data_IF_381002346269
#
_entry.id   IF_381002346269
#
_cell.length_a   1.000
_cell.length_b   1.000
_cell.length_c   1.000
_cell.angle_alpha   90.00
_cell.angle_beta   90.00
_cell.angle_gamma   90.00
#
_symmetry.space_group_name_H-M   'P 1'
#
loop_
_entity.id
_entity.type
_entity.pdbx_description
1 polymer ?
#
# COMPACT_ATOMS: atom_id res chain seq x y z
N UNK A 1 10.66 -6.16 17.24
CA UNK A 1 9.57 -5.04 17.30
C UNK A 1 8.92 -4.97 18.95
N UNK A 2 8.75 -6.54 19.35
CA UNK A 2 8.30 -6.00 20.81
C UNK A 2 9.13 -5.69 21.62
N UNK A 3 10.66 -5.44 21.43
CA UNK A 3 11.58 -4.43 22.26
C UNK A 3 10.85 -3.50 22.13
N UNK A 4 11.30 -3.01 21.76
CA UNK A 4 10.84 -1.39 21.04
C UNK A 4 9.10 -1.19 21.60
N UNK A 5 8.46 -1.53 21.25
CA UNK A 5 7.27 -1.84 21.96
C UNK A 5 7.26 -1.70 23.39
N UNK A 6 7.97 -2.41 24.25
CA UNK A 6 7.65 -2.91 25.67
C UNK A 6 8.54 -1.33 26.13
N UNK A 7 9.33 -0.57 25.59
CA UNK A 7 10.13 0.85 25.63
C UNK A 7 9.15 1.49 25.51
N UNK A 8 7.99 1.64 25.14
CA UNK A 8 7.02 2.85 24.76
C UNK A 8 6.99 3.70 23.24
N UNK A 9 7.96 3.35 22.81
CA UNK A 9 7.56 3.47 21.03
C UNK A 9 6.37 3.05 20.20
N UNK A 10 6.19 3.67 19.58
CA UNK A 10 5.44 3.04 18.57
C UNK A 10 6.40 2.33 17.45
N UNK A 11 5.67 1.29 17.07
CA UNK A 11 6.60 0.04 15.94
C UNK A 11 5.89 0.23 14.94
N UNK A 12 5.53 0.52 13.38
CA UNK A 12 5.18 -0.38 12.76
C UNK A 12 6.18 -1.33 12.10
N UNK A 13 5.26 -2.40 11.34
CA UNK A 13 6.29 -3.79 10.46
C UNK A 13 5.86 -3.30 8.79
N UNK A 14 7.08 -3.31 8.64
CA UNK A 14 7.24 -3.06 6.95
C UNK A 14 7.44 -4.38 5.62
N UNK A 15 6.25 -4.77 5.32
CA UNK A 15 6.01 -5.92 4.82
C UNK A 15 6.82 -5.51 3.59
N UNK A 16 7.64 -6.96 2.70
CA UNK A 16 7.71 -6.59 1.75
C UNK A 16 6.45 -7.10 0.55
N UNK A 17 6.90 -7.30 -0.98
CA UNK A 17 6.17 -7.91 -2.09
C UNK A 17 5.30 -9.00 -1.90
N UNK A 18 5.91 -10.05 -1.26
CA UNK A 18 5.36 -11.51 -0.92
C UNK A 18 4.13 -11.45 -0.23
N UNK A 19 3.13 -12.41 -1.17
CA UNK A 19 1.55 -11.92 -0.47
C UNK A 19 1.37 -12.36 0.92
N UNK A 20 2.19 -13.81 1.17
CA UNK A 20 1.88 -14.63 2.68
C UNK A 20 2.69 -14.05 3.39
N UNK A 21 3.69 -13.29 3.24
CA UNK A 21 4.65 -12.57 4.06
C UNK A 21 3.68 -11.27 4.77
N UNK A 22 3.08 -10.54 3.74
CA UNK A 22 2.26 -9.02 4.42
C UNK A 22 1.46 -9.83 4.59
N UNK A 23 0.45 -11.09 4.78
CA UNK A 23 -1.09 -11.23 5.81
C UNK A 23 -0.15 -11.97 6.39
N UNK A 24 0.80 -12.42 6.77
CA UNK A 24 1.47 -13.03 8.34
C UNK A 24 2.00 -12.07 9.45
N UNK A 25 2.16 -10.85 8.70
CA UNK A 25 2.98 -9.92 9.32
C UNK A 25 1.70 -8.93 9.63
N UNK A 26 0.74 -8.66 8.86
CA UNK A 26 -0.28 -8.12 9.75
C UNK A 26 -1.25 -9.13 10.52
N UNK A 27 -1.28 -10.01 10.87
CA UNK A 27 -1.80 -10.58 11.63
C UNK A 27 -0.94 -10.83 12.72
N UNK A 28 0.79 -10.50 12.73
CA UNK A 28 1.68 -10.29 13.84
C UNK A 28 1.60 -9.11 14.57
N UNK A 29 0.84 -7.92 13.87
CA UNK A 29 1.36 -6.86 14.10
C UNK A 29 0.05 -6.37 15.16
N UNK A 30 -1.11 -7.09 14.53
CA UNK A 30 -2.77 -7.17 15.49
C UNK A 30 -2.37 -7.96 16.88
N UNK A 31 -1.50 -9.09 16.58
CA UNK A 31 -1.57 -10.29 17.98
C UNK A 31 -0.30 -9.63 18.52
N UNK A 32 0.21 -8.65 18.11
CA UNK A 32 1.24 -7.81 19.22
C UNK A 32 0.87 -6.51 19.37
N UNK A 33 -0.32 -6.06 19.32
CA UNK A 33 -0.79 -4.93 19.38
C UNK A 33 0.26 -3.73 19.14
N UNK A 34 1.09 -4.05 17.91
CA UNK A 34 1.83 -3.18 17.03
C UNK A 34 0.81 -1.67 16.45
N UNK A 35 1.68 -0.89 15.79
CA UNK A 35 0.72 0.37 15.83
C UNK A 35 0.40 0.65 14.20
N UNK A 36 1.23 -0.35 13.79
CA UNK A 36 0.41 -0.64 12.50
C UNK A 36 1.29 -1.28 10.84
N UNK A 37 1.01 -1.14 9.66
CA UNK A 37 1.95 -1.43 8.62
C UNK A 37 2.64 -0.11 7.94
N UNK A 38 3.49 -0.47 7.52
CA UNK A 38 4.22 0.78 6.63
C UNK A 38 4.79 -0.08 5.27
N UNK A 39 4.06 0.60 4.39
CA UNK A 39 4.01 -0.18 3.23
C UNK A 39 5.07 0.66 2.15
N UNK A 40 6.47 0.75 1.91
CA UNK A 40 7.32 1.22 1.48
C UNK A 40 7.62 0.13 0.04
N UNK A 41 7.70 0.85 -1.11
CA UNK A 41 8.39 0.37 -2.76
C UNK A 41 9.79 0.99 -2.86
N UNK A 42 10.35 1.03 -1.73
CA UNK A 42 12.12 1.59 -1.70
C UNK A 42 12.63 1.64 -3.75
N UNK A 43 13.35 1.18 -4.63
CA UNK A 43 13.59 1.43 -5.50
C UNK A 43 13.50 0.71 -6.88
N UNK A 44 12.22 -0.71 -6.54
CA UNK A 44 12.30 -1.91 -7.35
C UNK A 44 10.89 -2.45 -7.35
N UNK A 45 10.01 -2.08 -6.80
CA UNK A 45 9.27 -3.22 -7.26
C UNK A 45 8.47 -2.83 -9.10
N UNK A 46 8.65 -3.88 -9.50
CA UNK A 46 7.75 -4.11 -10.80
C UNK A 46 6.43 -2.94 -10.64
N UNK A 47 5.55 -2.61 -11.48
CA UNK A 47 4.08 -2.61 -11.30
C UNK A 47 3.38 -3.26 -10.19
N UNK A 48 3.32 -4.97 -10.97
CA UNK A 48 3.04 -5.63 -10.09
C UNK A 48 2.84 -6.04 -8.51
N UNK A 49 4.40 -6.26 -7.88
CA UNK A 49 4.45 -6.17 -6.77
C UNK A 49 4.27 -4.78 -5.91
N UNK A 50 4.65 -3.65 -6.53
CA UNK A 50 3.26 -2.49 -6.15
C UNK A 50 2.72 -2.65 -5.33
N UNK A 51 1.79 -2.97 -6.49
CA UNK A 51 -0.33 -3.14 -6.34
C UNK A 51 -0.40 -4.30 -5.31
N UNK A 52 0.72 -5.82 -5.13
CA UNK A 52 0.81 -6.25 -4.33
C UNK A 52 1.09 -5.74 -2.52
N UNK A 53 1.78 -5.27 -2.70
CA UNK A 53 2.53 -4.45 -1.31
C UNK A 53 0.95 -3.48 -1.10
N UNK A 54 0.66 -2.67 -1.87
CA UNK A 54 -0.45 -1.47 -1.53
C UNK A 54 -1.76 -2.34 -1.17
N UNK A 55 -2.19 -3.15 -2.13
CA UNK A 55 -3.53 -4.25 -2.09
C UNK A 55 -3.60 -4.90 -0.91
N UNK A 56 -2.62 -5.85 -0.76
CA UNK A 56 -2.24 -6.53 0.53
C UNK A 56 -2.06 -6.67 1.39
N UNK A 57 -1.12 -4.99 1.61
CA UNK A 57 -0.90 -4.58 3.22
C UNK A 57 -2.70 -4.37 3.42
N UNK A 58 -2.81 -3.47 2.55
CA UNK A 58 -4.38 -2.79 3.06
C UNK A 58 -5.33 -3.66 3.70
N UNK A 59 -5.29 -5.42 2.72
CA UNK A 59 -6.13 -6.14 3.45
C UNK A 59 -5.89 -6.74 4.36
N UNK A 60 -4.34 -6.62 4.77
CA UNK A 60 -3.36 -7.08 6.25
C UNK A 60 -3.69 -6.61 7.24
N UNK A 61 -3.88 -4.95 6.77
CA UNK A 61 -4.46 -3.83 7.81
C UNK A 61 -5.91 -3.85 8.45
N UNK A 62 -6.81 -4.11 8.03
CA UNK A 62 -8.24 -3.57 7.62
C UNK A 62 -8.83 -4.65 7.79
N UNK A 63 -8.64 -5.91 6.86
CA UNK A 63 -9.54 -6.91 7.58
C UNK A 63 -9.36 -7.83 8.36
N UNK A 64 -9.93 -9.09 8.42
CA UNK A 64 -9.45 -10.13 9.67
C UNK A 64 -9.54 -11.57 8.37
N UNK A 65 -8.49 -12.78 9.05
CA UNK A 65 -8.63 -13.71 8.35
C UNK A 65 -10.06 -14.25 8.29
N UNK A 66 -10.50 -15.11 7.55
CA UNK A 66 -9.85 -16.32 6.89
C UNK A 66 -10.24 -14.72 5.30
N UNK A 67 -8.71 -14.27 4.46
CA UNK A 67 -8.62 -13.07 3.90
C UNK A 67 -9.82 -13.66 2.25
N UNK A 68 -10.47 -12.59 2.36
CA UNK A 68 -11.04 -12.82 0.87
C UNK A 68 -9.77 -12.53 -0.30
N UNK A 69 -10.14 -12.98 -1.90
CA UNK A 69 -9.44 -12.54 -2.60
C UNK A 69 -9.63 -11.06 -3.30
N UNK A 70 -8.44 -10.82 -3.82
CA UNK A 70 -8.63 -9.13 -4.08
C UNK A 70 -8.79 -9.21 -6.01
N UNK A 71 -9.77 -8.55 -6.13
CA UNK A 71 -10.01 -8.08 -7.64
C UNK A 71 -9.65 -6.76 -7.71
N UNK A 72 -8.70 -7.25 -9.18
CA UNK A 72 -7.53 -6.08 -9.02
C UNK A 72 -8.26 -5.29 -10.29
N UNK A 73 -9.90 -5.88 -10.99
CA UNK A 73 -10.38 -4.59 -11.66
C UNK A 73 -11.26 -3.65 -10.89
N UNK A 74 -11.93 -4.38 -9.77
CA UNK A 74 -12.46 -3.41 -8.67
C UNK A 74 -11.47 -2.48 -7.91
N UNK A 75 -10.01 -3.00 -8.00
CA UNK A 75 -9.22 -2.32 -7.15
C UNK A 75 -8.79 -1.18 -7.73
N UNK A 76 -8.49 -1.26 -8.73
CA UNK A 76 -8.21 -0.42 -9.95
C UNK A 76 -9.64 1.06 -10.01
N UNK A 77 -10.61 -0.30 -10.14
CA UNK A 77 -11.88 1.06 -10.78
C UNK A 77 -11.94 1.97 -8.95
N UNK A 78 -11.68 1.60 -7.50
CA UNK A 78 -11.57 2.41 -6.89
C UNK A 78 -10.61 3.17 -6.63
N UNK A 79 -9.30 2.69 -7.32
CA UNK A 79 -8.23 3.52 -7.16
C UNK A 79 -8.62 5.12 -8.03
N UNK A 80 -9.09 4.94 -9.51
CA UNK A 80 -9.81 6.10 -10.47
C UNK A 80 -10.76 6.98 -10.06
N UNK A 81 -11.25 6.36 -8.84
CA UNK A 81 -12.79 7.04 -8.31
C UNK A 81 -11.95 8.30 -7.19
N UNK A 82 -10.52 7.80 -6.37
CA UNK A 82 -10.03 9.00 -5.64
C UNK A 82 -10.06 10.28 -7.12
N UNK A 83 -10.00 10.08 -8.21
CA UNK A 83 -9.85 11.13 -9.08
C UNK A 83 -11.29 11.99 -9.00
N UNK A 84 -12.61 11.58 -8.58
CA UNK A 84 -13.47 12.32 -8.08
C UNK A 84 -13.37 13.40 -7.19
N UNK A 85 -12.85 13.08 -6.13
CA UNK A 85 -12.22 14.14 -5.17
C UNK A 85 -11.24 14.88 -5.44
N UNK A 86 -10.52 14.60 -6.32
CA UNK A 86 -9.38 15.72 -6.91
C UNK A 86 -9.54 15.64 -8.13
N UNK A 87 -9.42 17.19 -8.36
CA UNK A 87 -10.16 17.46 -9.82
C UNK A 87 -9.40 17.55 -11.05
N UNK A 88 -9.06 16.50 -11.14
CA UNK A 88 -8.55 15.97 -12.39
C UNK A 88 -9.20 15.22 -13.21
N UNK A 89 -9.67 15.85 -14.81
CA UNK A 89 -10.87 16.26 -15.51
C UNK A 89 -10.07 15.49 -17.04
N UNK A 90 -8.70 15.18 -16.87
CA UNK A 90 -7.91 14.87 -18.08
C UNK A 90 -7.32 13.67 -17.97
N UNK A 91 -7.61 12.85 -18.63
CA UNK A 91 -6.48 11.16 -18.94
C UNK A 91 -4.92 11.49 -18.46
N UNK A 92 -4.89 12.73 -19.58
CA UNK A 92 -3.00 12.98 -19.50
C UNK A 92 -2.75 13.11 -18.00
N UNK A 93 -3.51 13.72 -16.93
CA UNK A 93 -3.29 13.77 -16.01
C UNK A 93 -3.04 12.78 -14.61
N UNK A 94 -3.87 11.32 -15.30
CA UNK A 94 -3.40 10.86 -14.66
C UNK A 94 -2.67 9.71 -15.22
N UNK A 95 -2.56 9.40 -16.39
CA UNK A 95 -2.80 8.44 -17.06
C UNK A 95 -1.08 7.86 -17.55
N UNK A 96 -0.20 8.62 -17.23
CA UNK A 96 1.58 8.37 -17.89
C UNK A 96 2.16 9.39 -16.77
N UNK A 97 3.12 8.76 -15.73
CA UNK A 97 3.84 9.47 -14.79
C UNK A 97 4.50 10.74 -15.50
N UNK A 98 4.99 10.71 -16.81
CA UNK A 98 5.80 11.89 -17.51
C UNK A 98 4.53 12.90 -17.53
N UNK A 99 3.79 12.94 -17.56
CA UNK A 99 2.51 14.00 -17.50
C UNK A 99 2.69 14.63 -16.10
N UNK A 100 2.98 13.60 -14.94
CA UNK A 100 2.45 14.40 -13.92
C UNK A 100 3.44 14.83 -12.91
N UNK A 101 4.53 14.78 -13.86
CA UNK A 101 5.98 15.25 -13.28
C UNK A 101 6.11 17.01 -13.89
N UNK A 102 6.03 18.29 -13.24
CA UNK A 102 6.02 19.52 -13.97
C UNK A 102 7.24 19.52 -14.88
N UNK A 103 7.18 19.54 -16.78
CA UNK A 103 8.68 19.24 -17.07
C UNK A 103 9.29 20.72 -17.04
N UNK A 104 9.28 21.77 -16.54
CA UNK A 104 9.89 22.68 -16.14
C UNK A 104 10.62 22.89 -14.59
N UNK A 105 10.80 21.76 -14.22
CA UNK A 105 11.37 21.57 -12.93
C UNK A 105 12.37 20.27 -13.47
N UNK A 106 12.11 19.31 -14.29
CA UNK A 106 12.98 18.23 -14.10
C UNK A 106 12.72 18.22 -15.98
N UNK A 107 14.26 18.63 -16.77
CA UNK A 107 14.53 18.22 -17.90
C UNK A 107 15.11 16.66 -18.05
#
# INVERSE_FOLDING_TARGET
>A
MPYFKNKGFQVLACPWHNIDNIKSLGEFVGKNSLDGLLCTTWHSPSYNQMLRIMMYGALAAWSTPPYASLDGTMSMRHLRQIGWDIPIKKYQNTGIHEWQVRPDVYP
#
